data_IF_060699971713
#
_entry.id   IF_060699971713
#
_cell.length_a   1.000
_cell.length_b   1.000
_cell.length_c   1.000
_cell.angle_alpha   90.00
_cell.angle_beta   90.00
_cell.angle_gamma   90.00
#
_symmetry.space_group_name_H-M   'P 1'
#
loop_
_entity.id
_entity.type
_entity.pdbx_description
1 polymer ?
#
# COMPACT_ATOMS: atom_id res chain seq x y z
N UNK A 1 -15.61 -2.73 -30.55
CA UNK A 1 -15.60 -1.04 -30.44
C UNK A 1 -15.70 -0.80 -29.12
N UNK A 2 -14.58 -1.20 -28.19
CA UNK A 2 -14.96 -0.31 -27.05
C UNK A 2 -15.41 1.25 -27.28
N UNK A 3 -16.62 1.14 -26.22
CA UNK A 3 -17.06 2.54 -25.81
C UNK A 3 -16.16 3.97 -25.71
N UNK A 4 -15.20 4.40 -26.21
CA UNK A 4 -14.52 5.65 -25.71
C UNK A 4 -15.07 5.98 -24.75
N UNK A 5 -14.16 5.72 -23.36
CA UNK A 5 -15.01 6.82 -21.76
C UNK A 5 -15.20 8.10 -21.86
N UNK A 6 -15.21 8.65 -21.12
CA UNK A 6 -15.77 10.15 -21.06
C UNK A 6 -14.42 10.89 -20.38
N UNK A 7 -14.45 12.19 -20.83
CA UNK A 7 -13.39 13.02 -20.72
C UNK A 7 -13.89 13.52 -19.57
N UNK A 8 -13.31 13.73 -18.48
CA UNK A 8 -13.47 13.86 -16.86
C UNK A 8 -12.85 15.68 -17.24
N UNK A 9 -13.76 16.53 -16.72
CA UNK A 9 -13.33 18.16 -16.50
C UNK A 9 -13.86 18.40 -15.56
N UNK A 10 -12.96 18.63 -14.61
CA UNK A 10 -13.00 18.48 -12.75
C UNK A 10 -12.62 20.18 -13.02
N UNK A 11 -13.05 20.85 -11.51
CA UNK A 11 -12.63 22.14 -11.37
C UNK A 11 -11.04 22.43 -11.34
N UNK A 12 -10.13 21.10 -10.54
CA UNK A 12 -8.86 21.21 -10.68
C UNK A 12 -8.38 19.75 -10.59
N UNK A 13 -7.25 19.68 -11.16
CA UNK A 13 -6.87 17.73 -11.34
C UNK A 13 -5.60 17.93 -10.53
N UNK A 14 -4.94 17.18 -9.39
CA UNK A 14 -3.65 16.99 -9.16
C UNK A 14 -3.25 15.50 -10.17
N UNK A 15 -2.34 15.94 -10.53
CA UNK A 15 -1.74 15.07 -11.53
C UNK A 15 0.09 15.26 -11.44
N UNK A 16 0.77 13.90 -11.90
CA UNK A 16 2.07 14.44 -12.29
C UNK A 16 2.83 15.57 -10.52
N UNK A 17 2.37 15.04 -9.66
CA UNK A 17 2.85 16.27 -8.25
C UNK A 17 2.26 17.21 -8.25
N UNK A 18 1.18 17.65 -9.29
CA UNK A 18 1.11 19.13 -9.65
C UNK A 18 -0.48 19.28 -9.57
N UNK A 19 -0.87 20.11 -8.78
CA UNK A 19 -2.18 20.91 -8.80
C UNK A 19 -2.84 21.93 -10.16
N UNK A 20 -3.76 21.41 -11.38
CA UNK A 20 -3.58 22.13 -12.35
C UNK A 20 -5.14 22.32 -12.35
N UNK A 21 -5.96 23.71 -12.70
CA UNK A 21 -6.71 24.09 -13.04
C UNK A 21 -7.24 23.82 -14.54
N UNK A 22 -8.37 24.19 -15.26
CA UNK A 22 -8.75 24.41 -16.51
C UNK A 22 -7.99 23.00 -17.35
N UNK A 23 -8.17 21.81 -17.20
CA UNK A 23 -6.98 20.46 -17.59
C UNK A 23 -8.39 19.57 -17.42
N UNK A 24 -8.21 18.41 -18.48
CA UNK A 24 -9.44 17.29 -18.37
C UNK A 24 -8.49 15.97 -18.58
N UNK A 25 -8.89 15.08 -17.79
CA UNK A 25 -8.56 13.69 -17.68
C UNK A 25 -8.92 12.98 -18.51
N UNK A 26 -8.96 12.33 -19.73
CA UNK A 26 -8.78 11.61 -20.92
C UNK A 26 -9.19 9.72 -20.54
N UNK A 27 -9.72 9.13 -21.09
CA UNK A 27 -9.80 8.05 -20.78
C UNK A 27 -8.89 7.04 -20.75
N UNK A 28 -7.87 7.62 -21.13
CA UNK A 28 -6.47 6.66 -21.13
C UNK A 28 -5.79 7.25 -20.22
N UNK A 29 -5.76 7.96 -19.15
CA UNK A 29 -5.44 8.72 -18.16
C UNK A 29 -4.74 10.24 -18.42
N UNK A 30 -4.61 10.38 -20.07
CA UNK A 30 -3.96 11.32 -20.25
C UNK A 30 -4.49 12.69 -19.75
N UNK A 31 -3.17 13.88 -19.38
CA UNK A 31 -4.36 14.86 -18.67
C UNK A 31 -3.55 16.01 -19.83
N UNK A 32 -5.00 16.82 -20.37
CA UNK A 32 -4.84 17.92 -21.99
C UNK A 32 -5.49 19.18 -21.20
N UNK A 33 -5.00 20.27 -21.71
CA UNK A 33 -5.82 21.02 -21.73
C UNK A 33 -7.61 21.12 -22.20
N UNK A 34 -8.20 21.59 -21.43
CA UNK A 34 -9.95 21.50 -22.02
C UNK A 34 -10.15 21.92 -23.07
N UNK A 35 -9.25 22.63 -23.56
CA UNK A 35 -9.61 23.38 -24.74
C UNK A 35 -8.64 22.00 -25.92
N UNK A 36 -8.50 21.74 -25.46
CA UNK A 36 -7.80 20.20 -26.28
C UNK A 36 -8.63 19.03 -26.77
N UNK A 37 -9.41 19.02 -25.52
CA UNK A 37 -10.47 17.82 -25.44
C UNK A 37 -10.98 17.85 -26.65
N UNK A 38 -11.17 16.66 -27.68
CA UNK A 38 -12.16 16.43 -29.01
C UNK A 38 -13.61 17.08 -28.84
N UNK A 39 -13.35 17.67 -29.94
CA UNK A 39 -15.01 18.27 -30.09
C UNK A 39 -16.38 17.32 -30.05
N UNK A 40 -16.60 16.56 -30.50
CA UNK A 40 -17.60 15.15 -30.54
C UNK A 40 -17.31 13.90 -29.32
N UNK A 41 -16.13 14.22 -27.94
CA UNK A 41 -16.11 13.42 -27.21
C UNK A 41 -16.93 13.54 -26.14
N UNK A 42 -17.43 12.66 -25.28
CA UNK A 42 -18.05 12.87 -24.56
C UNK A 42 -17.79 13.40 -23.55
N UNK A 43 -17.89 14.09 -22.70
CA UNK A 43 -17.31 15.08 -21.97
C UNK A 43 -18.22 15.09 -20.16
N UNK A 44 -17.67 14.31 -19.21
CA UNK A 44 -18.38 14.65 -18.24
C UNK A 44 -18.01 15.94 -16.93
N UNK A 45 -18.27 16.84 -16.71
CA UNK A 45 -17.87 18.09 -15.63
C UNK A 45 -18.07 17.29 -14.15
N UNK A 46 -17.31 17.70 -13.41
CA UNK A 46 -17.57 17.36 -11.82
C UNK A 46 -17.05 18.61 -10.98
N UNK A 47 -17.56 18.57 -9.96
CA UNK A 47 -16.95 19.69 -9.33
C UNK A 47 -15.60 19.41 -8.38
N UNK A 48 -14.92 20.41 -7.62
CA UNK A 48 -13.80 19.50 -7.15
C UNK A 48 -12.46 19.25 -7.56
N UNK A 49 -11.85 18.47 -6.65
CA UNK A 49 -10.79 17.44 -7.41
C UNK A 49 -10.73 16.56 -7.88
N UNK A 50 -10.12 15.76 -9.11
CA UNK A 50 -9.48 14.73 -9.31
C UNK A 50 -7.79 13.94 -9.46
N UNK A 51 -7.88 13.23 -8.66
CA UNK A 51 -6.68 12.78 -8.56
C UNK A 51 -6.31 11.64 -9.19
N UNK A 52 -5.08 11.02 -9.00
CA UNK A 52 -4.91 9.05 -8.93
C UNK A 52 -5.52 8.42 -8.16
N UNK A 53 -6.34 7.06 -8.84
CA UNK A 53 -6.65 6.42 -7.93
C UNK A 53 -5.53 6.33 -6.47
N UNK A 54 -6.64 6.29 -5.50
CA UNK A 54 -5.78 5.84 -3.65
C UNK A 54 -5.69 4.65 -3.79
N UNK A 55 -4.56 4.72 -2.87
CA UNK A 55 -4.14 2.84 -2.62
C UNK A 55 -3.88 2.72 -1.25
N UNK A 56 -3.94 1.50 -0.43
CA UNK A 56 -3.83 0.94 0.70
C UNK A 56 -2.55 -0.08 0.39
N UNK A 57 -1.11 -0.24 0.66
CA UNK A 57 -0.12 -0.73 0.44
C UNK A 57 -0.34 -1.99 1.69
N UNK A 58 -1.30 -1.86 2.44
CA UNK A 58 -1.28 -3.23 3.74
C UNK A 58 -2.48 -2.93 4.20
N UNK A 59 -3.20 -4.31 3.36
CA UNK A 59 -4.30 -4.78 3.66
C UNK A 59 -4.41 -6.55 3.67
N UNK A 60 -5.78 -6.96 4.93
CA UNK A 60 -6.00 -8.27 4.67
C UNK A 60 -6.81 -8.63 4.32
N UNK A 61 -7.14 -8.75 2.97
CA UNK A 61 -8.43 -8.80 2.41
C UNK A 61 -9.38 -9.75 2.66
N UNK A 62 -9.29 -11.00 3.20
CA UNK A 62 -10.22 -11.56 3.08
C UNK A 62 -10.73 -11.20 4.72
N UNK A 63 -10.40 -10.37 5.52
CA UNK A 63 -11.12 -9.91 7.16
C UNK A 63 -11.71 -8.76 7.06
N UNK A 64 -11.82 -7.90 6.02
CA UNK A 64 -12.15 -6.81 5.48
C UNK A 64 -13.35 -6.81 4.20
N UNK A 65 -14.54 -5.57 4.49
CA UNK A 65 -15.67 -5.63 3.55
C UNK A 65 -14.83 -4.63 2.30
N UNK A 66 -14.46 -5.07 1.00
CA UNK A 66 -13.77 -4.44 0.31
C UNK A 66 -14.55 -3.57 -0.63
N UNK A 67 -15.43 -3.74 -0.79
CA UNK A 67 -17.15 -2.54 -1.23
C UNK A 67 -17.07 -1.21 -0.05
N UNK A 68 -16.99 -1.83 1.13
CA UNK A 68 -17.29 -0.56 2.28
C UNK A 68 -15.87 0.19 1.99
N UNK A 69 -14.71 -0.74 1.95
CA UNK A 69 -13.34 0.11 1.49
C UNK A 69 -13.25 1.29 0.51
N UNK A 70 -13.72 0.34 -0.98
CA UNK A 70 -13.86 1.55 -2.44
C UNK A 70 -14.82 2.41 -1.88
N UNK A 71 -15.80 2.20 -1.12
CA UNK A 71 -16.68 3.43 -1.10
C UNK A 71 -16.23 4.67 -0.19
N UNK A 72 -14.90 3.99 0.92
CA UNK A 72 -14.36 4.71 1.62
C UNK A 72 -13.35 5.19 0.89
N UNK A 73 -12.77 5.70 -0.58
CA UNK A 73 -12.53 6.51 -1.36
C UNK A 73 -10.89 5.71 -1.44
N UNK A 74 -10.19 4.03 -1.26
CA UNK A 74 -9.51 3.68 -1.69
C UNK A 74 -9.71 2.74 -2.66
N UNK A 75 -9.11 2.82 -4.28
CA UNK A 75 -9.62 2.04 -5.17
C UNK A 75 -9.04 1.03 -6.02
N UNK A 76 -7.76 0.75 -5.25
CA UNK A 76 -6.92 -0.57 -5.08
C UNK A 76 -6.62 -0.92 -3.40
N UNK A 77 -5.82 -1.88 -3.20
CA UNK A 77 -4.92 -2.47 -1.96
C UNK A 77 -4.17 -3.42 -2.45
N UNK A 78 -2.59 -3.56 -1.84
CA UNK A 78 -2.56 -4.91 -1.79
C UNK A 78 -2.24 -5.56 -0.28
N UNK A 79 -2.83 -6.70 -0.88
CA UNK A 79 -3.06 -8.35 -0.12
C UNK A 79 -1.87 -8.12 0.30
N UNK A 80 -1.67 -8.58 1.82
CA UNK A 80 -0.01 -8.90 2.05
C UNK A 80 0.09 -10.20 3.27
N UNK A 81 -0.94 -10.82 2.96
CA UNK A 81 -1.15 -12.51 3.17
C UNK A 81 -2.43 -12.67 3.69
N UNK A 82 -2.56 -14.06 2.93
CA UNK A 82 -3.83 -14.52 2.81
C UNK A 82 -4.05 -16.13 2.18
N UNK A 83 -5.11 -16.44 2.05
CA UNK A 83 -5.31 -17.96 1.58
C UNK A 83 -5.65 -17.65 0.13
N UNK A 84 -4.43 -18.31 -0.73
CA UNK A 84 -4.52 -17.76 -2.29
C UNK A 84 -5.52 -18.06 -2.88
N UNK A 85 -6.45 -18.79 -2.57
CA UNK A 85 -7.26 -19.36 -3.65
C UNK A 85 -8.46 -18.40 -3.08
N UNK A 86 -8.67 -17.52 -2.00
CA UNK A 86 -9.44 -16.79 -1.57
C UNK A 86 -9.34 -15.56 -1.82
N UNK A 87 -8.45 -14.71 -1.90
CA UNK A 87 -7.53 -13.71 -2.63
C UNK A 87 -7.64 -13.10 -3.59
N UNK A 88 -7.64 -14.37 -4.62
CA UNK A 88 -7.61 -14.32 -6.24
C UNK A 88 -9.19 -14.51 -6.24
N UNK A 89 -9.74 -14.91 -5.75
CA UNK A 89 -11.61 -14.49 -6.07
C UNK A 89 -11.61 -13.41 -5.69
N UNK A 90 -11.31 -12.99 -4.94
CA UNK A 90 -11.66 -11.70 -4.52
C UNK A 90 -11.19 -10.39 -5.19
N UNK A 91 -10.24 -10.60 -6.04
CA UNK A 91 -9.05 -9.92 -6.82
C UNK A 91 -9.78 -10.04 -8.10
N UNK A 92 -10.76 -10.97 -8.34
CA UNK A 92 -11.50 -11.51 -9.48
C UNK A 92 -12.67 -10.18 -9.44
N UNK A 93 -13.36 -10.05 -8.26
CA UNK A 93 -14.62 -8.85 -8.17
C UNK A 93 -14.12 -7.24 -9.09
N UNK A 94 -12.86 -7.18 -9.07
CA UNK A 94 -11.99 -6.22 -9.50
C UNK A 94 -12.44 -4.49 -8.60
N UNK A 95 -13.21 -4.02 -7.94
CA UNK A 95 -13.64 -2.90 -6.87
C UNK A 95 -13.49 -3.43 -5.60
N UNK A 96 -12.83 -3.03 -4.93
CA UNK A 96 -10.99 -1.86 -5.75
C UNK A 96 -10.50 -3.24 -6.06
N UNK A 97 -9.46 -2.61 -7.12
CA UNK A 97 -8.35 -3.43 -7.63
C UNK A 97 -7.18 -4.25 -6.59
N UNK A 98 -7.28 -5.13 -6.78
CA UNK A 98 -6.47 -6.06 -5.68
C UNK A 98 -5.16 -6.50 -6.15
N UNK A 99 -4.48 -6.49 -6.05
CA UNK A 99 -2.47 -6.97 -5.89
C UNK A 99 -2.36 -7.66 -4.41
N UNK A 100 -2.11 -8.93 -4.73
CA UNK A 100 -1.51 -9.60 -3.46
C UNK A 100 -0.20 -10.48 -3.73
N UNK A 101 -0.38 -10.71 -1.99
CA UNK A 101 1.43 -12.03 -2.05
C UNK A 101 0.83 -13.32 -2.38
N UNK A 102 -0.14 -13.86 -2.05
CA UNK A 102 -0.61 -15.20 -1.72
C UNK A 102 -0.33 -15.10 -0.04
N UNK A 103 0.10 -16.66 0.03
CA UNK A 103 0.57 -17.07 1.76
C UNK A 103 1.59 -16.21 2.35
N UNK A 104 1.68 -15.92 3.48
CA UNK A 104 2.66 -15.98 4.09
C UNK A 104 4.11 -16.90 4.20
N UNK A 105 4.44 -16.42 3.34
CA UNK A 105 6.44 -17.53 3.57
C UNK A 105 6.98 -17.28 4.84
N UNK A 106 6.91 -18.16 5.76
CA UNK A 106 7.88 -18.61 7.10
C UNK A 106 8.06 -19.70 7.15
N UNK A 107 9.11 -19.56 8.48
CA UNK A 107 10.02 -21.19 9.02
C UNK A 107 8.72 -21.47 9.64
N UNK A 108 9.17 -22.74 9.74
CA UNK A 108 8.01 -23.99 10.60
C UNK A 108 7.53 -23.09 11.89
N UNK A 109 6.64 -22.99 12.49
CA UNK A 109 5.87 -22.45 13.30
C UNK A 109 5.67 -21.34 13.39
N UNK A 110 6.17 -20.29 12.20
CA UNK A 110 6.82 -19.10 12.52
C UNK A 110 5.61 -18.30 12.22
N UNK A 111 5.69 -17.00 12.49
CA UNK A 111 4.45 -15.88 12.55
C UNK A 111 3.79 -15.62 11.42
N UNK A 112 2.61 -15.40 11.06
CA UNK A 112 1.81 -15.77 12.15
C UNK A 112 1.18 -16.86 12.23
N UNK A 113 1.44 -18.27 11.54
CA UNK A 113 1.17 -19.35 11.58
C UNK A 113 0.22 -19.80 13.35
N UNK A 114 0.98 -19.41 14.44
CA UNK A 114 0.04 -19.45 15.59
C UNK A 114 -0.95 -18.62 16.44
N UNK A 115 -1.56 -17.50 15.01
CA UNK A 115 -2.22 -16.51 15.54
C UNK A 115 -3.72 -16.98 15.05
N UNK A 116 -4.50 -16.63 15.85
CA UNK A 116 -5.90 -17.04 15.84
C UNK A 116 -6.84 -16.05 15.14
N UNK A 117 -6.10 -14.96 14.08
CA UNK A 117 -6.77 -13.59 13.16
C UNK A 117 -5.89 -14.24 12.01
N UNK A 118 -4.80 -15.66 11.84
CA UNK A 118 -4.38 -15.75 10.41
C UNK A 118 -5.22 -16.98 10.27
N UNK A 119 -5.81 -16.81 9.09
CA UNK A 119 -6.92 -18.32 8.70
C UNK A 119 -6.13 -19.49 7.97
N UNK A 120 -6.89 -20.44 8.31
CA UNK A 120 -6.33 -21.49 7.68
C UNK A 120 -6.09 -21.38 6.34
N UNK A 121 -4.63 -22.27 5.99
CA UNK A 121 -3.96 -21.62 4.65
C UNK A 121 -3.41 -20.86 4.43
N UNK A 122 -3.25 -19.35 4.99
CA UNK A 122 -2.70 -18.57 4.52
C UNK A 122 -1.60 -17.88 5.28
N UNK A 123 -1.03 -19.43 5.35
CA UNK A 123 1.11 -20.04 5.75
C UNK A 123 1.38 -20.97 4.79
N UNK A 124 2.67 -20.48 4.55
CA UNK A 124 3.28 -21.53 3.78
C UNK A 124 4.45 -21.61 4.38
N UNK A 125 4.90 -22.71 5.05
CA UNK A 125 6.10 -23.07 5.74
C UNK A 125 6.96 -23.09 4.61
N UNK A 126 8.45 -22.64 4.68
CA UNK A 126 9.62 -23.06 3.83
C UNK A 126 10.89 -23.80 4.47
N UNK A 127 10.98 -24.76 4.56
CA UNK A 127 11.72 -25.48 5.32
C UNK A 127 13.53 -25.45 5.15
N UNK A 128 13.72 -24.89 4.19
CA UNK A 128 15.19 -24.95 3.49
C UNK A 128 15.59 -24.68 2.47
N UNK A 129 16.27 -23.79 1.79
CA UNK A 129 16.96 -23.38 0.56
C UNK A 129 16.19 -23.72 -0.46
N UNK A 130 16.08 -25.17 -0.40
CA UNK A 130 15.57 -25.93 -1.58
C UNK A 130 13.89 -26.09 -1.83
N UNK A 131 13.49 -25.65 -0.87
CA UNK A 131 12.31 -25.36 -1.20
C UNK A 131 11.68 -24.01 -1.31
N UNK A 132 12.59 -23.05 -1.17
CA UNK A 132 12.10 -21.53 -1.79
C UNK A 132 11.62 -21.31 -3.18
N UNK A 133 12.57 -22.02 -4.21
CA UNK A 133 11.73 -22.11 -4.90
C UNK A 133 10.02 -22.50 -5.39
N UNK A 134 10.24 -23.56 -4.88
CA UNK A 134 8.54 -24.23 -4.70
C UNK A 134 7.73 -23.29 -4.18
N UNK A 135 7.81 -22.41 -2.82
CA UNK A 135 7.25 -21.93 -2.10
C UNK A 135 7.20 -20.57 -3.16
N UNK A 136 8.05 -20.03 -3.58
CA UNK A 136 8.17 -18.83 -4.79
C UNK A 136 6.70 -19.09 -5.61
N UNK A 137 7.18 -20.59 -6.23
CA UNK A 137 6.06 -20.58 -7.61
C UNK A 137 5.21 -20.86 -7.39
N UNK A 138 4.61 -21.73 -6.47
CA UNK A 138 2.99 -21.54 -5.93
C UNK A 138 2.65 -20.46 -5.70
N UNK A 139 2.86 -19.64 -4.84
CA UNK A 139 2.49 -18.47 -4.88
C UNK A 139 2.05 -17.35 -6.29
N UNK A 140 3.45 -17.72 -7.27
CA UNK A 140 2.99 -16.79 -7.90
C UNK A 140 1.92 -17.62 -9.12
N UNK A 141 2.07 -19.14 -9.16
CA UNK A 141 0.92 -19.87 -10.09
C UNK A 141 -0.36 -19.41 -9.38
N UNK A 142 -0.50 -19.11 -7.91
CA UNK A 142 -1.83 -18.37 -7.64
C UNK A 142 -2.24 -17.53 -8.01
N UNK A 143 -1.44 -16.80 -8.73
CA UNK A 143 -1.64 -15.24 -9.29
C UNK A 143 -0.99 -14.05 -8.50
N UNK A 144 -0.08 -14.57 -7.50
CA UNK A 144 0.50 -13.22 -6.67
C UNK A 144 1.18 -12.56 -7.40
N UNK A 145 1.33 -11.03 -7.14
CA UNK A 145 2.17 -10.44 -7.83
C UNK A 145 3.51 -9.92 -7.06
N UNK A 146 3.23 -10.30 -5.76
CA UNK A 146 4.61 -10.08 -5.13
C UNK A 146 4.29 -10.80 -3.68
N UNK A 147 5.71 -10.90 -2.73
CA UNK A 147 5.81 -11.87 -2.05
C UNK A 147 5.90 -11.26 -0.66
N UNK A 148 5.27 -12.37 0.39
CA UNK A 148 5.27 -11.86 1.38
C UNK A 148 6.10 -12.81 2.37
N UNK A 149 7.18 -12.22 3.21
CA UNK A 149 7.77 -13.30 4.13
C UNK A 149 8.06 -12.68 5.49
N UNK A 150 7.96 -13.54 6.27
CA UNK A 150 8.00 -13.12 7.96
C UNK A 150 9.20 -13.10 8.68
N UNK A 151 9.27 -11.79 9.49
CA UNK A 151 10.58 -12.09 10.59
C UNK A 151 10.26 -11.45 11.61
N UNK A 152 10.08 -12.44 12.66
CA UNK A 152 9.38 -12.09 13.69
C UNK A 152 10.43 -12.61 14.58
N UNK A 153 10.85 -11.84 15.56
CA UNK A 153 11.98 -12.36 16.60
C UNK A 153 11.76 -12.88 17.47
N UNK A 154 10.73 -13.17 17.85
CA UNK A 154 9.74 -13.50 18.84
C UNK A 154 9.31 -15.08 18.53
N UNK A 155 9.78 -15.64 17.77
CA UNK A 155 9.48 -17.05 17.09
C UNK A 155 10.29 -17.17 16.38
N UNK A 156 10.24 -18.96 15.59
CA UNK A 156 10.93 -19.04 14.38
C UNK A 156 11.09 -17.98 13.09
N UNK A 157 12.14 -18.39 12.90
CA UNK A 157 12.52 -17.65 11.60
C UNK A 157 13.20 -18.43 10.74
N UNK A 158 13.14 -17.95 9.65
CA UNK A 158 13.87 -18.29 8.43
C UNK A 158 15.56 -18.09 8.85
N UNK A 159 16.32 -19.03 8.37
CA UNK A 159 17.59 -18.43 8.57
C UNK A 159 17.78 -17.53 6.78
N UNK A 160 19.35 -16.95 7.75
CA UNK A 160 19.66 -15.98 6.36
C UNK A 160 19.62 -16.40 4.79
N UNK A 161 20.50 -18.62 4.78
CA UNK A 161 20.32 -18.47 3.50
C UNK A 161 18.92 -19.27 2.82
N UNK A 162 18.36 -18.84 3.81
CA UNK A 162 16.96 -19.58 3.42
C UNK A 162 15.88 -18.07 3.05
N UNK A 163 15.98 -17.34 3.83
CA UNK A 163 15.65 -16.22 3.11
C UNK A 163 16.58 -15.58 2.10
N UNK A 164 17.46 -15.54 2.37
CA UNK A 164 18.02 -14.86 0.67
C UNK A 164 17.69 -15.71 -0.44
N UNK A 165 17.48 -17.06 -0.19
CA UNK A 165 16.76 -17.87 -1.30
C UNK A 165 15.61 -17.81 -2.08
N UNK A 166 14.36 -17.39 -0.49
CA UNK A 166 13.39 -16.87 -1.26
C UNK A 166 13.52 -15.27 -1.86
N UNK A 167 14.13 -14.25 -1.67
CA UNK A 167 14.10 -13.38 -2.47
C UNK A 167 14.96 -13.20 -3.56
N UNK A 168 15.87 -14.33 -3.87
CA UNK A 168 16.30 -14.96 -5.11
C UNK A 168 15.59 -14.89 -5.99
N UNK A 169 14.39 -16.31 -5.50
CA UNK A 169 13.19 -17.39 -6.12
C UNK A 169 12.25 -15.58 -6.73
N UNK A 170 11.93 -15.40 -5.99
CA UNK A 170 10.73 -14.20 -6.43
C UNK A 170 11.24 -13.11 -7.52
N UNK A 171 12.84 -12.53 -6.99
CA UNK A 171 13.81 -11.56 -8.18
C UNK A 171 13.39 -12.50 -9.40
N UNK A 172 13.84 -13.61 -9.88
CA UNK A 172 13.71 -14.22 -11.07
C UNK A 172 12.26 -14.55 -11.45
N UNK A 173 11.26 -14.65 -10.79
CA UNK A 173 10.11 -14.58 -11.38
C UNK A 173 9.43 -12.66 -11.72
N UNK A 174 10.28 -12.17 -11.11
CA UNK A 174 9.89 -10.70 -11.31
C UNK A 174 8.90 -9.98 -10.44
N UNK A 175 9.27 -11.13 -9.30
CA UNK A 175 8.00 -10.43 -8.25
C UNK A 175 9.04 -9.57 -7.03
N UNK A 176 8.27 -8.70 -6.48
CA UNK A 176 9.19 -7.47 -5.45
C UNK A 176 8.52 -8.65 -3.84
N UNK A 177 9.68 -8.34 -3.30
CA UNK A 177 9.35 -9.63 -1.91
C UNK A 177 9.14 -8.28 -0.65
N UNK A 178 8.05 -8.67 -0.06
CA UNK A 178 7.92 -7.58 1.67
C UNK A 178 7.96 -8.50 2.39
N UNK A 179 8.91 -8.08 3.63
CA UNK A 179 9.42 -8.32 4.58
C UNK A 179 8.17 -7.86 5.87
N UNK A 180 7.86 -8.79 7.04
CA UNK A 180 6.92 -8.40 8.33
C UNK A 180 8.61 -8.12 8.97
N UNK A 181 8.62 -7.03 9.42
CA UNK A 181 9.94 -7.59 9.98
C UNK A 181 9.66 -6.97 11.73
N UNK A 182 9.69 -7.62 12.36
CA UNK A 182 9.41 -7.49 14.12
C UNK A 182 10.39 -7.84 15.05
N UNK A 183 10.99 -6.88 15.85
CA UNK A 183 11.99 -7.29 16.73
C UNK A 183 13.55 -7.10 16.14
N UNK A 184 13.93 -7.26 16.64
CA UNK A 184 15.92 -7.12 17.29
C UNK A 184 16.14 -7.29 15.86
N UNK A 185 16.89 -7.14 15.19
CA UNK A 185 17.86 -7.69 13.72
C UNK A 185 17.10 -8.22 12.71
N UNK A 186 15.79 -8.15 12.52
CA UNK A 186 15.16 -8.77 11.59
C UNK A 186 15.33 -7.60 10.58
N UNK A 187 15.68 -6.28 10.78
CA UNK A 187 15.21 -5.35 9.76
C UNK A 187 16.27 -5.62 8.61
N UNK A 188 17.81 -5.88 9.63
CA UNK A 188 18.84 -5.88 9.55
C UNK A 188 19.28 -7.46 8.13
N UNK A 189 18.40 -8.27 8.47
CA UNK A 189 18.00 -9.81 7.87
C UNK A 189 17.99 -9.18 6.57
N UNK A 190 16.11 -8.45 6.73
CA UNK A 190 15.53 -8.42 5.42
C UNK A 190 16.71 -7.44 4.46
N UNK A 191 16.93 -6.29 4.93
CA UNK A 191 18.24 -5.68 3.86
C UNK A 191 19.04 -6.49 3.59
N UNK A 192 20.15 -7.42 4.33
CA UNK A 192 20.66 -8.31 3.72
C UNK A 192 20.43 -9.40 2.34
N UNK A 193 19.26 -9.37 2.81
CA UNK A 193 18.71 -10.78 1.77
C UNK A 193 18.19 -10.21 0.90
N UNK A 194 18.19 -8.59 0.29
CA UNK A 194 17.64 -8.14 -0.62
C UNK A 194 16.48 -7.43 -0.80
N UNK A 195 15.39 -7.84 0.52
CA UNK A 195 14.48 -7.54 0.16
C UNK A 195 13.74 -6.37 -0.43
N UNK A 196 12.70 -5.89 -1.17
CA UNK A 196 12.41 -4.76 -1.62
C UNK A 196 11.64 -4.01 -0.62
N UNK A 197 10.63 -4.34 0.14
CA UNK A 197 9.68 -3.91 1.14
C UNK A 197 9.94 -4.45 2.57
N UNK A 198 9.70 -3.12 3.12
CA UNK A 198 9.13 -3.89 5.14
C UNK A 198 7.90 -2.94 5.07
N UNK A 199 7.08 -4.19 5.52
CA UNK A 199 5.76 -4.08 6.28
C UNK A 199 5.87 -4.45 7.67
N UNK A 200 6.07 -3.50 8.60
CA UNK A 200 5.98 -2.31 8.92
C UNK A 200 6.87 -1.44 8.84
N UNK A 201 6.56 -0.34 9.08
CA UNK A 201 7.69 0.90 9.61
C UNK A 201 8.00 0.28 10.65
N UNK A 202 9.53 0.14 11.07
CA UNK A 202 9.78 -0.78 12.86
C UNK A 202 9.76 0.39 13.48
N UNK A 203 9.37 -0.40 14.66
CA UNK A 203 8.42 0.11 15.70
C UNK A 203 8.82 -0.51 16.94
N UNK A 204 9.60 -1.86 17.31
CA UNK A 204 9.74 -2.15 18.20
C UNK A 204 11.37 -1.95 18.96
N UNK A 205 12.34 -1.24 18.28
CA UNK A 205 13.67 -0.81 18.54
C UNK A 205 14.10 0.79 17.90
N UNK A 206 14.58 1.10 18.29
CA UNK A 206 15.30 2.58 17.41
C UNK A 206 16.55 2.02 16.75
N UNK A 207 16.15 1.75 15.51
CA UNK A 207 17.64 1.61 14.46
C UNK A 207 18.75 2.19 14.28
N UNK A 208 19.76 1.56 14.15
CA UNK A 208 21.02 2.37 14.17
C UNK A 208 20.88 3.36 12.50
N UNK A 209 21.65 4.51 12.78
CA UNK A 209 21.52 5.56 11.46
C UNK A 209 21.72 5.01 10.20
N UNK A 210 23.09 3.77 10.40
CA UNK A 210 23.82 3.25 9.15
C UNK A 210 22.86 2.33 8.35
N UNK A 211 21.97 1.61 9.71
CA UNK A 211 20.92 0.55 8.85
C UNK A 211 19.91 1.31 8.49
N UNK A 212 19.50 2.24 8.54
CA UNK A 212 18.57 3.32 8.34
C UNK A 212 19.07 4.01 6.98
N UNK A 213 20.09 4.47 7.16
CA UNK A 213 20.47 4.82 5.97
C UNK A 213 20.85 3.80 4.65
N UNK A 214 20.93 2.43 5.28
CA UNK A 214 21.40 1.98 3.78
C UNK A 214 20.26 1.10 3.94
N UNK A 215 18.97 0.93 4.67
CA UNK A 215 17.27 0.90 4.17
C UNK A 215 16.86 2.11 2.86
N UNK A 216 17.27 3.07 3.43
CA UNK A 216 16.93 4.69 2.44
C UNK A 216 17.32 4.22 1.41
N UNK A 217 18.55 3.69 1.52
CA UNK A 217 18.82 3.29 -0.75
C UNK A 217 18.71 2.73 -1.16
N UNK A 218 17.98 1.45 -0.93
CA UNK A 218 17.35 0.08 -1.68
C UNK A 218 16.28 -0.09 -1.20
N UNK A 219 15.23 0.26 -0.05
CA UNK A 219 13.62 -0.23 0.04
C UNK A 219 12.98 0.88 0.10
N UNK A 220 11.69 0.31 -0.14
CA UNK A 220 10.58 1.28 0.81
C UNK A 220 10.12 0.84 1.88
N UNK A 221 9.43 1.55 2.75
CA UNK A 221 8.73 1.13 3.49
C UNK A 221 7.08 1.28 3.53
N UNK A 222 6.08 0.69 4.18
CA UNK A 222 4.77 0.75 3.97
C UNK A 222 4.73 1.31 5.79
N UNK A 223 3.80 2.33 5.83
CA UNK A 223 3.77 2.96 7.14
C UNK A 223 3.23 2.45 7.98
N UNK A 224 2.12 2.19 7.99
CA UNK A 224 1.48 1.49 9.07
C UNK A 224 1.39 1.73 10.60
N UNK A 225 1.29 3.19 10.78
CA UNK A 225 1.34 3.93 12.05
C UNK A 225 0.41 4.03 13.10
N UNK A 226 -1.08 4.18 12.58
CA UNK A 226 -1.82 4.05 13.07
C UNK A 226 -2.10 2.63 14.05
N UNK A 227 -1.73 1.29 13.51
CA UNK A 227 -2.02 0.65 13.94
C UNK A 227 -1.33 0.36 15.53
N UNK A 228 0.15 0.74 15.72
CA UNK A 228 0.08 0.74 16.79
C UNK A 228 -0.53 1.35 18.41
N UNK A 229 -1.60 1.43 18.21
CA UNK A 229 -2.42 2.62 19.15
C UNK A 229 -3.61 2.82 18.89
N UNK A 230 -4.23 2.82 17.48
CA UNK A 230 -5.66 3.43 17.06
C UNK A 230 -6.20 4.25 17.34
N UNK A 231 -5.44 5.72 16.96
CA UNK A 231 -5.54 7.24 17.83
C UNK A 231 -5.58 6.94 19.27
N UNK A 232 -4.63 6.50 19.69
CA UNK A 232 -4.22 6.30 21.30
C UNK A 232 -2.43 6.42 20.67
N UNK A 233 -1.80 7.44 21.13
CA UNK A 233 -0.31 7.54 21.62
C UNK A 233 0.04 6.44 22.38
N UNK A 234 0.93 6.01 21.46
CA UNK A 234 1.84 4.46 22.21
C UNK A 234 3.61 5.04 21.63
N UNK A 235 4.61 4.23 22.95
CA UNK A 235 5.74 4.46 22.27
C UNK A 235 6.22 3.45 20.97
N UNK A 236 5.59 2.88 21.10
CA UNK A 236 5.51 1.71 19.86
C UNK A 236 4.89 2.88 18.49
N UNK A 237 4.11 3.62 18.63
CA UNK A 237 3.92 4.74 17.34
C UNK A 237 5.03 5.69 17.11
N UNK A 238 5.54 6.47 18.56
CA UNK A 238 6.54 7.58 18.67
C UNK A 238 7.92 6.73 17.88
N UNK A 239 8.02 5.85 17.97
CA UNK A 239 9.10 4.70 17.76
C UNK A 239 9.44 5.06 16.52
N UNK A 240 7.91 4.14 15.98
CA UNK A 240 7.86 4.02 14.42
C UNK A 240 7.99 5.15 13.83
N UNK A 241 7.30 6.48 13.92
CA UNK A 241 7.15 7.82 13.72
C UNK A 241 8.88 8.27 13.42
N UNK A 242 9.36 7.71 14.67
CA UNK A 242 11.07 8.74 14.92
C UNK A 242 11.78 8.16 13.64
N UNK A 243 11.79 6.49 13.71
CA UNK A 243 12.61 5.84 12.48
C UNK A 243 11.90 6.05 11.13
N UNK A 244 10.69 6.03 10.67
CA UNK A 244 10.59 6.68 9.25
C UNK A 244 11.01 8.14 9.24
N UNK A 245 10.98 8.63 9.99
CA UNK A 245 11.47 10.46 10.34
C UNK A 245 12.70 10.75 9.85
N UNK A 246 13.96 9.64 10.10
CA UNK A 246 15.09 9.42 9.88
C UNK A 246 15.68 8.49 8.85
N UNK A 247 14.68 7.65 8.20
CA UNK A 247 14.65 7.24 6.64
C UNK A 247 14.02 8.17 5.55
N UNK A 248 13.43 8.55 6.14
CA UNK A 248 13.02 10.12 4.51
C UNK A 248 14.08 10.94 5.13
N UNK A 249 14.67 11.09 6.05
CA UNK A 249 15.91 12.21 6.05
C UNK A 249 17.05 11.67 4.96
N UNK A 250 17.11 10.12 5.01
CA UNK A 250 18.15 9.41 3.94
C UNK A 250 17.29 9.40 2.49
N UNK A 251 16.05 10.45 2.49
CA UNK A 251 15.89 9.72 0.83
C UNK A 251 14.94 8.61 0.93
N UNK A 252 14.69 7.92 1.74
CA UNK A 252 14.01 6.22 1.63
C UNK A 252 12.37 6.64 1.16
N UNK A 253 11.95 5.89 0.58
CA UNK A 253 10.46 5.68 -0.17
C UNK A 253 9.77 4.85 0.84
N UNK A 254 8.54 5.75 0.71
CA UNK A 254 7.26 5.12 2.04
C UNK A 254 6.10 5.11 1.33
N UNK A 255 5.12 3.96 1.38
CA UNK A 255 4.04 3.88 0.71
C UNK A 255 3.01 3.59 2.44
N UNK A 256 1.99 4.67 1.82
CA UNK A 256 0.55 4.27 2.62
C UNK A 256 0.14 3.41 2.50
N UNK A 257 0.05 2.44 4.18
CA UNK A 257 -0.77 1.11 4.20
C UNK A 257 -0.79 1.34 5.79
N UNK A 258 -2.38 0.95 6.00
CA UNK A 258 -2.83 0.52 6.76
C UNK A 258 -2.51 -0.51 7.80
N UNK A 259 -2.46 -2.10 7.39
CA UNK A 259 -2.85 -3.23 7.84
C UNK A 259 -4.14 -3.54 8.11
N UNK A 260 -5.00 -2.85 7.25
CA UNK A 260 -6.80 -3.09 7.31
C UNK A 260 -7.01 -4.15 7.74
N UNK A 261 -7.75 -4.99 8.53
CA UNK A 261 -7.91 -6.28 8.86
C UNK A 261 -7.62 -6.75 10.33
N UNK A 262 -6.63 -5.70 10.60
CA UNK A 262 -6.07 -6.04 12.24
C UNK A 262 -6.35 -4.84 12.90
N UNK A 263 -7.52 -4.92 13.58
CA UNK A 263 -7.96 -3.93 14.61
C UNK A 263 -8.88 -3.06 14.03
N UNK A 264 -9.45 -1.96 15.36
CA UNK A 264 -10.32 -0.95 14.94
C UNK A 264 -9.51 -0.13 13.67
N UNK A 265 -9.50 -0.09 12.24
CA UNK A 265 -9.15 0.74 11.39
C UNK A 265 -10.61 1.11 10.85
N UNK A 266 -10.05 2.35 10.20
CA UNK A 266 -11.38 2.87 8.90
C UNK A 266 -11.05 2.47 7.69
N UNK A 267 -12.72 1.57 7.32
CA UNK A 267 -12.41 0.97 5.84
C UNK A 267 -12.55 1.75 5.25
N UNK A 268 -10.93 1.86 4.63
CA UNK A 268 -10.95 3.29 3.73
C UNK A 268 -10.11 4.44 3.99
N UNK A 269 -9.82 5.51 3.39
CA UNK A 269 -8.68 6.62 3.82
C UNK A 269 -8.72 6.92 5.44
N UNK A 270 -7.74 6.23 6.10
CA UNK A 270 -7.51 6.46 7.83
C UNK A 270 -6.57 7.84 8.08
N UNK A 271 -7.34 8.84 8.30
CA UNK A 271 -6.79 10.32 8.78
C UNK A 271 -5.99 9.89 9.91
N UNK A 272 -5.83 9.22 10.77
CA UNK A 272 -4.62 9.15 11.37
C UNK A 272 -3.62 9.05 10.92
N UNK A 273 -3.51 7.67 10.05
CA UNK A 273 -2.23 7.80 9.65
C UNK A 273 -1.83 8.73 8.35
N UNK A 274 -2.34 9.22 7.56
CA UNK A 274 -2.01 10.73 7.45
C UNK A 274 -0.69 11.63 8.30
N UNK A 275 -1.78 11.54 9.43
CA UNK A 275 -1.35 12.81 10.68
C UNK A 275 0.02 11.71 10.58
N UNK A 276 0.04 10.78 11.28
CA UNK A 276 1.34 10.20 11.43
C UNK A 276 2.54 10.31 10.28
N UNK A 277 1.75 10.46 9.11
CA UNK A 277 2.49 10.07 8.18
C UNK A 277 3.49 11.85 7.86
N UNK A 278 2.58 13.06 8.45
CA UNK A 278 2.68 14.52 8.29
C UNK A 278 3.92 14.48 9.79
N UNK A 279 3.48 13.88 10.45
CA UNK A 279 4.39 13.77 11.94
C UNK A 279 5.72 13.57 11.28
N UNK A 280 6.19 12.49 10.61
CA UNK A 280 7.09 11.79 10.38
C UNK A 280 8.04 12.92 9.13
N UNK A 281 7.12 13.98 8.67
CA UNK A 281 7.95 14.75 7.51
C UNK A 281 7.64 15.17 6.40
N UNK A 282 6.81 14.11 6.32
CA UNK A 282 5.49 14.11 4.64
C UNK A 282 4.89 15.52 4.37
N UNK A 283 5.24 16.25 3.48
CA UNK A 283 4.24 17.16 3.11
C UNK A 283 3.12 16.78 2.16
N UNK A 284 1.81 17.36 2.41
CA UNK A 284 0.66 16.85 1.74
C UNK A 284 1.12 16.34 0.21
N UNK A 285 1.96 16.64 -0.43
CA UNK A 285 2.48 16.09 -1.77
C UNK A 285 2.98 14.84 -2.15
N UNK A 286 3.82 14.38 -0.64
CA UNK A 286 4.45 13.54 -0.38
C UNK A 286 3.74 12.53 -0.08
N UNK A 287 2.66 12.89 1.01
CA UNK A 287 1.76 11.92 0.88
C UNK A 287 0.90 11.00 0.20
N UNK A 288 0.52 12.43 -0.59
CA UNK A 288 -0.69 11.85 -1.65
C UNK A 288 0.62 10.95 -2.79
N UNK A 289 1.97 10.89 -2.99
CA UNK A 289 2.43 10.56 -3.34
C UNK A 289 2.79 8.92 -3.32
N UNK A 290 3.18 8.57 -2.00
CA UNK A 290 2.91 7.48 -0.78
C UNK A 290 1.36 6.99 -1.51
N UNK A 291 0.68 7.44 -1.49
CA UNK A 291 -0.88 6.99 -1.49
C UNK A 291 -1.35 6.46 -3.11
N UNK A 292 -0.55 7.25 -4.09
CA UNK A 292 -1.35 7.29 -5.49
C UNK A 292 -0.36 5.76 -6.15
N UNK A 293 -1.02 5.65 -7.23
CA UNK A 293 -0.39 4.60 -8.40
C UNK A 293 -1.23 4.93 -9.78
N UNK A 294 -0.56 5.96 -10.61
CA UNK A 294 -1.09 6.19 -11.35
C UNK A 294 -1.88 5.66 -12.39
N UNK A 295 -1.27 4.25 -12.73
CA UNK A 295 -1.53 3.24 -13.30
C UNK A 295 -2.52 2.13 -12.87
N UNK A 296 -3.04 1.99 -11.77
CA UNK A 296 -3.97 1.46 -11.20
C UNK A 296 -5.48 2.44 -10.48
N UNK A 297 -6.46 1.19 -10.59
CA UNK A 297 -7.77 1.83 -9.98
C UNK A 297 -7.86 2.84 -10.20
N UNK A 298 -9.35 3.01 -9.99
CA UNK A 298 -10.23 4.32 -10.55
C UNK A 298 -9.65 5.84 -9.95
N UNK A 299 -9.91 6.59 -10.56
CA UNK A 299 -9.81 7.81 -10.31
C UNK A 299 -10.24 8.43 -8.79
N UNK A 300 -9.03 8.78 -7.74
CA UNK A 300 -10.31 10.00 -6.88
C UNK A 300 -10.67 10.53 -7.23
N UNK A 301 -11.90 11.30 -6.28
CA UNK A 301 -12.95 12.86 -6.52
C UNK A 301 -12.62 12.96 -5.06
N UNK A 302 -12.41 14.58 -4.66
CA UNK A 302 -12.99 15.31 -3.99
C UNK A 302 -14.01 16.38 -4.33
N UNK A 303 -15.14 15.92 -4.14
CA UNK A 303 -16.46 17.29 -4.13
C UNK A 303 -15.85 18.36 -3.63
N UNK A 304 -15.18 18.65 -2.71
CA UNK A 304 -14.93 19.93 -1.86
C UNK A 304 -13.69 20.51 -2.37
N UNK A 305 -13.17 19.70 -3.00
CA UNK A 305 -11.57 19.81 -3.56
C UNK A 305 -10.88 19.25 -3.06
N UNK A 306 -9.08 20.03 -3.02
CA UNK A 306 -8.23 18.94 -2.25
C UNK A 306 -7.60 20.37 -2.00
N UNK A 307 -7.43 20.13 -0.17
CA UNK A 307 -6.58 21.21 0.37
C UNK A 307 -5.20 20.32 0.52
N UNK A 308 -4.18 21.43 0.13
CA UNK A 308 -3.30 20.60 0.07
C UNK A 308 -2.34 21.95 1.92
N UNK A 309 -3.00 22.01 2.68
CA UNK A 309 -2.65 23.19 4.05
C UNK A 309 -2.41 22.40 4.80
N UNK A 310 -1.29 21.70 5.50
CA UNK A 310 -0.76 20.41 6.63
C UNK A 310 -1.78 19.99 7.60
N UNK A 311 -2.69 21.17 7.64
CA UNK A 311 -3.32 21.09 9.36
C UNK A 311 -4.99 20.91 8.80
N UNK A 312 -5.59 20.86 7.85
CA UNK A 312 -6.94 20.28 6.85
C UNK A 312 -6.44 19.39 5.84
N UNK A 313 -5.16 19.44 5.29
CA UNK A 313 -5.27 17.98 4.28
C UNK A 313 -5.81 16.15 5.02
N UNK A 314 -5.39 16.17 5.92
CA UNK A 314 -5.49 14.42 6.24
C UNK A 314 -7.68 14.79 6.15
N UNK A 315 -8.26 15.56 7.17
CA UNK A 315 -9.68 15.80 6.78
C UNK A 315 -10.53 15.74 5.62
N UNK A 316 -9.40 16.57 4.76
CA UNK A 316 -9.73 17.27 3.54
C UNK A 316 -9.98 15.52 2.62
N UNK A 317 -8.54 15.11 2.77
CA UNK A 317 -7.97 13.53 1.67
C UNK A 317 -9.23 12.81 2.09
N UNK A 318 -9.80 12.50 3.07
CA UNK A 318 -10.82 11.97 3.87
C UNK A 318 -12.19 11.52 3.74
N UNK A 319 -12.28 12.94 2.67
CA UNK A 319 -13.22 12.94 2.06
C UNK A 319 -13.37 12.42 0.67
N UNK A 320 -12.44 11.59 0.25
CA UNK A 320 -12.70 11.08 -1.20
C UNK A 320 -13.06 10.16 -1.31
N UNK A 321 -13.82 10.21 -2.55
CA UNK A 321 -14.24 8.86 -3.73
C UNK A 321 -14.28 8.39 -4.62
N UNK A 322 -14.18 7.00 -4.68
CA UNK A 322 -14.11 6.43 -5.88
C UNK A 322 -14.94 7.03 -7.20
N UNK A 323 -13.84 7.70 -8.29
CA UNK A 323 -14.72 8.54 -9.37
C UNK A 323 -15.10 7.15 -10.20
N UNK A 324 -16.14 6.69 -9.93
CA UNK A 324 -16.46 5.39 -11.15
C UNK A 324 -17.33 6.11 -12.42
N UNK A 325 -17.71 5.33 -13.30
CA UNK A 325 -18.62 5.77 -14.24
C UNK A 325 -20.55 6.19 -13.98
N UNK A 326 -20.39 5.13 -12.68
CA UNK A 326 -21.88 5.46 -12.22
C UNK A 326 -21.96 7.36 -11.35
N UNK A 327 -21.15 7.49 -10.94
CA UNK A 327 -20.87 8.70 -10.23
C UNK A 327 -21.40 10.32 -11.55
N UNK A 328 -22.39 10.44 -11.15
CA UNK A 328 -23.34 11.52 -11.87
C UNK A 328 -23.41 12.73 -10.51
N UNK A 329 -22.04 13.59 -10.75
CA UNK A 329 -22.10 14.97 -9.94
C UNK A 329 -23.48 15.90 -10.35
N UNK A 330 -24.25 15.97 -9.24
CA UNK A 330 -25.38 17.22 -9.34
C UNK A 330 -24.83 18.55 -9.75
#
# INVERSE_FOLDING_TARGET
MSSPGDWVLPESLWWDGRLRDGVALGPDRQVVPVAAVPAGAARRRVPGTVLPGLCDAHVHSALVDLPTVAAGGISSVWDLGGVPAKVAALAARGAPAVRFAGPFLLAPGGYPSDRAWAPAGSCREVVSVADADAAVGEAHAAGATLIKVTAHAGGPMLDAATLAAVVRAAHAAGLPVVVHAEGPGTVAAALDAGADILAHTPWTEALDDGLVRASAARMTWISTLDIHGWGRATPEQELAVGNLRRFLGHGGKVRYGTDLGNGPLPAGINPRELRALQRAGLAPADVLAAMTEPDQGDPAWLPAGLDLAPATFADSLATARVLTAAVRPR
#
